data_IF_531116417412
#
_entry.id   IF_531116417412
#
_cell.length_a   1.000
_cell.length_b   1.000
_cell.length_c   1.000
_cell.angle_alpha   90.00
_cell.angle_beta   90.00
_cell.angle_gamma   90.00
#
_symmetry.space_group_name_H-M   'P 1'
#
loop_
_entity.id
_entity.type
_entity.pdbx_description
1 polymer ?
#
# COMPACT_ATOMS: atom_id res chain seq x y z
N UNK A 1 -9.27 -14.68 10.21
CA UNK A 1 -8.66 -13.34 10.45
C UNK A 1 -9.21 -12.66 9.03
N UNK A 2 -10.27 -12.32 8.37
CA UNK A 2 -10.86 -10.56 8.75
C UNK A 2 -10.38 -9.86 7.09
N UNK A 3 -11.73 -9.44 6.85
CA UNK A 3 -10.97 -8.52 5.61
C UNK A 3 -10.28 -7.55 6.82
N UNK A 4 -8.96 -7.02 5.35
CA UNK A 4 -8.09 -6.04 5.80
C UNK A 4 -8.69 -5.26 6.29
N UNK A 5 -8.38 -4.02 7.57
CA UNK A 5 -8.92 -2.85 7.82
C UNK A 5 -8.71 -2.09 6.71
N UNK A 6 -7.44 -1.89 6.12
CA UNK A 6 -7.03 -1.07 4.75
C UNK A 6 -6.91 -2.40 3.63
N UNK A 7 -7.75 -2.21 2.54
CA UNK A 7 -7.62 -2.56 1.62
C UNK A 7 -6.55 -2.75 0.50
N UNK A 8 -6.10 -4.06 0.55
CA UNK A 8 -4.30 -4.31 0.16
C UNK A 8 -4.36 -3.34 -1.77
N UNK A 9 -5.28 -3.80 -1.87
CA UNK A 9 -5.49 -2.79 -3.31
C UNK A 9 -5.12 -1.54 -3.72
N UNK A 10 -5.99 -0.86 -3.02
CA UNK A 10 -5.71 0.45 -3.08
C UNK A 10 -3.82 1.00 -2.36
N UNK A 11 -3.42 0.05 -1.94
CA UNK A 11 -1.87 0.70 -1.45
C UNK A 11 -1.05 -0.18 -2.04
N UNK A 12 -1.45 -1.05 -3.12
CA UNK A 12 -0.92 -1.65 -4.18
C UNK A 12 -0.56 -0.70 -5.34
N UNK A 13 -2.18 -0.13 -5.39
CA UNK A 13 -1.98 0.80 -6.62
C UNK A 13 -1.14 2.12 -6.50
N UNK A 14 -1.18 2.13 -5.30
CA UNK A 14 0.12 3.76 -4.71
C UNK A 14 1.71 3.19 -5.19
N UNK A 15 1.29 1.83 -4.95
CA UNK A 15 2.81 1.28 -5.03
C UNK A 15 3.60 1.46 -6.22
N UNK A 16 2.35 0.96 -6.87
CA UNK A 16 2.28 0.74 -8.94
C UNK A 16 2.48 2.16 -9.32
N UNK A 17 2.08 3.49 -9.23
CA UNK A 17 2.11 4.38 -9.53
C UNK A 17 3.30 4.72 -9.14
N UNK A 18 4.36 4.97 -7.93
CA UNK A 18 5.21 5.62 -7.65
C UNK A 18 6.06 5.11 -8.27
N UNK A 19 5.94 3.46 -8.39
CA UNK A 19 7.15 2.83 -9.56
C UNK A 19 7.19 2.91 -11.10
N UNK A 20 6.02 3.07 -11.69
CA UNK A 20 5.69 3.84 -12.52
C UNK A 20 6.17 4.97 -12.98
N UNK A 21 5.30 6.37 -12.05
CA UNK A 21 6.12 7.30 -12.17
C UNK A 21 7.67 8.02 -12.27
N UNK A 22 8.57 7.20 -11.70
CA UNK A 22 9.78 6.82 -11.52
C UNK A 22 10.58 6.09 -12.21
N UNK A 23 9.84 5.60 -13.20
CA UNK A 23 10.36 4.42 -14.23
C UNK A 23 11.48 3.48 -13.10
N UNK A 24 11.17 3.03 -12.59
CA UNK A 24 11.77 2.05 -11.57
C UNK A 24 12.20 0.80 -12.02
N UNK A 25 12.93 0.00 -12.03
CA UNK A 25 13.29 -1.18 -12.26
C UNK A 25 12.84 -2.12 -10.89
N UNK A 26 12.48 -3.32 -11.25
CA UNK A 26 12.22 -3.93 -10.14
C UNK A 26 13.45 -4.46 -8.88
N UNK A 27 14.71 -4.20 -9.39
CA UNK A 27 15.87 -4.01 -8.42
C UNK A 27 16.21 -3.23 -7.97
N UNK A 28 15.56 -1.82 -8.65
CA UNK A 28 15.73 -0.32 -8.16
C UNK A 28 14.78 -0.74 -6.62
N UNK A 29 13.33 -1.11 -7.14
CA UNK A 29 12.41 -0.88 -6.20
C UNK A 29 12.94 -2.50 -5.19
N UNK A 30 13.48 -3.31 -5.14
CA UNK A 30 13.84 -4.41 -4.12
C UNK A 30 14.95 -3.50 -3.25
N UNK A 31 16.49 -2.70 -3.90
CA UNK A 31 17.13 -2.12 -3.26
C UNK A 31 16.36 -0.68 -2.55
N UNK A 32 15.58 0.24 -3.16
CA UNK A 32 14.73 1.26 -2.11
C UNK A 32 14.15 0.79 -0.47
N UNK A 33 13.34 -0.79 -1.42
CA UNK A 33 12.02 -0.99 -0.35
C UNK A 33 12.71 -2.27 0.54
N UNK A 34 14.24 -3.02 0.51
CA UNK A 34 14.69 -3.48 1.08
C UNK A 34 13.88 -5.12 1.16
N UNK A 35 13.11 -5.05 0.07
CA UNK A 35 12.50 -6.10 -0.37
C UNK A 35 13.28 -7.65 -1.44
N UNK A 36 13.25 -8.71 -1.13
CA UNK A 36 13.62 -9.69 -2.13
C UNK A 36 12.97 -9.43 -3.51
N UNK A 37 14.13 -9.50 -4.66
CA UNK A 37 13.64 -8.96 -5.74
C UNK A 37 12.11 -10.13 -6.38
N UNK A 38 12.01 -10.84 -6.34
CA UNK A 38 11.11 -12.62 -6.19
C UNK A 38 9.82 -11.61 -5.53
N UNK A 39 9.83 -11.20 -4.79
CA UNK A 39 8.69 -10.38 -3.84
C UNK A 39 8.23 -8.96 -4.32
N UNK A 40 9.06 -8.44 -4.94
CA UNK A 40 9.04 -7.34 -5.99
C UNK A 40 8.14 -7.65 -7.05
N UNK A 41 8.53 -8.92 -7.68
CA UNK A 41 8.04 -9.28 -8.93
C UNK A 41 6.50 -10.00 -8.75
N UNK A 42 6.47 -10.84 -7.51
CA UNK A 42 4.82 -10.86 -6.93
C UNK A 42 4.01 -9.96 -6.88
N UNK A 43 4.47 -8.76 -6.02
CA UNK A 43 4.20 -7.59 -5.36
C UNK A 43 3.54 -6.78 -6.74
N UNK A 44 4.57 -6.24 -7.81
CA UNK A 44 3.82 -5.90 -9.07
C UNK A 44 2.64 -6.16 -9.99
N UNK A 45 2.63 -7.66 -9.93
CA UNK A 45 2.04 -8.56 -10.33
C UNK A 45 0.80 -9.01 -9.49
N UNK A 46 0.35 -8.06 -8.51
CA UNK A 46 -0.71 -8.26 -8.11
C UNK A 46 -0.80 -9.30 -7.07
N UNK A 47 0.19 -9.79 -6.78
CA UNK A 47 0.04 -11.29 -6.05
C UNK A 47 -0.12 -11.02 -4.24
N UNK A 48 -0.79 -10.71 -3.69
CA UNK A 48 -1.12 -10.11 -2.60
C UNK A 48 -1.14 -11.30 -1.47
N UNK A 49 -1.34 -12.38 -1.93
CA UNK A 49 -1.65 -13.80 -0.45
C UNK A 49 -0.46 -13.50 0.56
N UNK A 50 0.73 -13.21 0.34
CA UNK A 50 1.78 -13.21 1.58
C UNK A 50 2.01 -11.39 1.79
N UNK A 51 1.36 -10.58 1.13
CA UNK A 51 1.81 -9.38 2.02
C UNK A 51 0.60 -8.66 2.59
N UNK A 52 0.98 -8.50 4.03
CA UNK A 52 0.10 -7.97 5.23
C UNK A 52 -0.02 -6.29 4.66
N UNK A 53 -1.30 -5.99 5.10
CA UNK A 53 -1.38 -4.53 4.71
C UNK A 53 -0.05 -3.82 5.40
N UNK A 54 0.48 -3.97 6.53
CA UNK A 54 1.68 -3.17 7.46
C UNK A 54 2.92 -3.22 6.33
N UNK A 55 2.98 -4.41 5.82
CA UNK A 55 4.21 -4.85 4.65
C UNK A 55 3.78 -3.83 3.91
N UNK A 56 2.88 -3.52 2.85
CA UNK A 56 2.34 -2.55 1.69
C UNK A 56 2.93 -1.33 2.24
N UNK A 57 2.22 -0.83 3.42
CA UNK A 57 2.30 0.21 4.61
C UNK A 57 4.00 0.97 4.45
N UNK A 58 4.53 -0.25 4.96
CA UNK A 58 6.42 -0.20 5.10
C UNK A 58 7.08 0.26 3.71
N UNK A 59 6.36 -0.78 2.53
CA UNK A 59 7.28 -0.53 1.71
C UNK A 59 7.07 0.56 0.24
N UNK A 60 5.54 1.67 0.98
CA UNK A 60 5.21 3.34 0.49
C UNK A 60 6.08 4.06 1.20
N UNK A 61 6.23 3.85 2.55
CA UNK A 61 7.02 4.76 3.67
C UNK A 61 8.87 4.47 2.98
N UNK A 62 9.21 3.39 2.84
CA UNK A 62 10.04 3.42 2.12
C UNK A 62 10.52 4.24 0.72
N UNK A 63 9.52 3.78 -0.24
CA UNK A 63 9.41 4.89 -1.23
C UNK A 63 9.03 6.26 -0.73
N UNK A 64 9.32 6.73 0.14
CA UNK A 64 9.01 8.03 0.54
C UNK A 64 7.75 8.63 0.47
N UNK A 65 6.97 7.94 1.02
CA UNK A 65 5.48 8.43 1.08
C UNK A 65 5.06 8.59 2.21
N UNK A 66 4.52 9.78 2.74
CA UNK A 66 4.07 9.45 4.36
C UNK A 66 2.48 8.96 4.49
N UNK A 67 2.09 8.34 5.21
CA UNK A 67 1.05 7.46 5.75
C UNK A 67 0.69 8.46 6.93
N UNK A 68 -0.65 9.65 6.45
CA UNK A 68 -1.30 10.03 7.47
C UNK A 68 -2.87 8.87 7.53
N UNK A 69 -3.06 8.59 8.99
CA UNK A 69 -4.29 8.03 9.31
C UNK A 69 -4.77 8.99 10.14
N UNK A 70 -6.06 9.36 10.08
CA UNK A 70 -7.40 9.87 10.44
C UNK A 70 -8.52 9.37 10.89
N UNK A 71 -8.30 10.08 12.35
CA UNK A 71 -9.95 8.81 12.95
C UNK A 71 -10.92 10.10 13.31
N UNK A 72 -11.93 9.58 12.43
CA UNK A 72 -13.26 10.98 12.91
C UNK A 72 -14.22 10.39 12.85
N UNK A 73 -15.71 11.27 13.50
CA UNK A 73 -17.01 10.90 13.46
C UNK A 73 -17.13 10.19 12.02
N UNK A 74 -18.24 9.30 12.18
CA UNK A 74 -18.76 8.87 11.11
C UNK A 74 -19.71 9.79 10.17
N UNK A 75 -19.80 10.16 8.82
CA UNK A 75 -20.33 10.67 8.22
C UNK A 75 -22.18 10.98 8.03
N UNK A 76 -22.98 11.37 8.10
CA UNK A 76 -24.17 10.77 8.13
C UNK A 76 -24.51 10.21 8.60
N UNK A 77 -24.73 10.23 10.09
CA UNK A 77 -25.45 9.42 11.03
C UNK A 77 -24.84 8.00 10.81
N UNK A 78 -24.20 7.14 10.41
CA UNK A 78 -24.31 5.80 10.12
C UNK A 78 -23.47 5.29 11.74
N UNK A 79 -24.33 3.81 11.74
CA UNK A 79 -23.96 3.08 13.05
C UNK A 79 -22.10 2.96 13.03
N UNK A 80 -21.87 2.39 11.59
CA UNK A 80 -20.54 1.73 11.53
C UNK A 80 -20.02 2.84 10.74
N UNK A 81 -18.50 3.03 10.55
CA UNK A 81 -17.30 3.82 10.09
C UNK A 81 -16.83 3.42 8.80
N UNK A 82 -16.19 3.84 8.61
CA UNK A 82 -15.62 3.13 6.92
C UNK A 82 -14.02 3.97 6.54
N UNK A 83 -13.24 3.00 6.57
CA UNK A 83 -11.86 3.21 6.28
C UNK A 83 -11.92 3.61 4.57
N UNK A 84 -10.79 4.79 4.76
CA UNK A 84 -10.96 5.23 3.01
C UNK A 84 -9.41 5.37 2.88
N UNK A 85 -9.16 5.49 1.62
CA UNK A 85 -7.24 6.19 1.50
C UNK A 85 -7.81 7.01 0.69
N UNK A 86 -7.42 8.30 1.21
CA UNK A 86 -7.25 9.81 0.84
C UNK A 86 -5.92 10.05 -0.02
N UNK A 87 -6.39 10.17 -1.59
CA UNK A 87 -5.06 10.69 -2.59
C UNK A 87 -5.55 12.21 -1.90
N UNK A 88 -3.84 12.81 -2.02
CA UNK A 88 -3.75 13.96 -2.16
C UNK A 88 -3.15 14.52 -3.23
#
# INVERSE_FOLDING_TARGET
>A
VRNPFIKKQDLLSEIQSIVDERDMSQVEVADETGEARSQVSLLLNGKLRGFSTDRLARILLRLGRDIEIVIRPSRGGRKVGAVRLARR
#
